data_IF_455333537108
#
_entry.id   IF_455333537108
#
_cell.length_a   1.000
_cell.length_b   1.000
_cell.length_c   1.000
_cell.angle_alpha   90.00
_cell.angle_beta   90.00
_cell.angle_gamma   90.00
#
_symmetry.space_group_name_H-M   'P 1'
#
loop_
_entity.id
_entity.type
_entity.pdbx_description
1 polymer ?
#
# COMPACT_ATOMS: atom_id res chain seq x y z
N UNK A 1 25.74 -7.14 -34.71
CA UNK A 1 25.33 -5.91 -35.38
C UNK A 1 23.96 -4.98 -34.84
N UNK A 2 24.16 -3.95 -34.83
CA UNK A 2 23.20 -3.31 -33.75
C UNK A 2 21.86 -2.48 -34.50
N UNK A 3 21.77 -2.49 -35.98
CA UNK A 3 20.80 -2.12 -36.68
C UNK A 3 19.55 -3.38 -37.04
N UNK A 4 20.41 -5.06 -36.75
CA UNK A 4 19.63 -6.16 -36.85
C UNK A 4 18.90 -6.03 -34.98
N UNK A 5 19.37 -5.77 -34.29
CA UNK A 5 18.81 -5.71 -32.96
C UNK A 5 17.95 -4.96 -32.77
N UNK A 6 17.79 -2.84 -33.52
CA UNK A 6 16.73 -2.57 -33.43
C UNK A 6 15.97 -2.98 -34.15
N UNK A 7 16.02 -3.49 -35.49
CA UNK A 7 14.93 -4.11 -36.31
C UNK A 7 13.82 -5.15 -35.57
N UNK A 8 14.60 -6.27 -34.83
CA UNK A 8 14.11 -7.33 -33.19
C UNK A 8 13.49 -6.27 -32.58
N UNK A 9 14.08 -5.26 -31.89
CA UNK A 9 13.02 -4.43 -30.86
C UNK A 9 11.79 -4.17 -31.21
N UNK A 10 11.95 -3.06 -32.38
CA UNK A 10 10.41 -2.97 -32.89
C UNK A 10 9.46 -3.65 -33.09
N UNK A 11 9.72 -5.12 -33.36
CA UNK A 11 8.76 -6.14 -33.02
C UNK A 11 7.84 -6.78 -31.82
N UNK A 12 8.93 -6.37 -30.89
CA UNK A 12 8.97 -6.51 -29.29
C UNK A 12 7.26 -6.15 -29.24
N UNK A 13 6.29 -6.41 -29.09
CA UNK A 13 4.64 -5.40 -28.13
C UNK A 13 5.45 -5.10 -26.98
N UNK A 14 4.52 -3.74 -26.35
CA UNK A 14 4.71 -3.02 -25.48
C UNK A 14 4.57 -3.51 -24.32
N UNK A 15 5.25 -4.19 -23.09
CA UNK A 15 5.09 -4.93 -22.27
C UNK A 15 5.26 -6.55 -22.42
N UNK A 16 5.45 -6.71 -23.24
CA UNK A 16 5.53 -8.15 -23.60
C UNK A 16 6.97 -9.02 -22.79
N UNK A 17 6.78 -9.74 -22.04
CA UNK A 17 8.01 -10.65 -21.51
C UNK A 17 9.04 -10.95 -22.60
N UNK A 18 10.05 -10.75 -22.47
CA UNK A 18 10.96 -11.31 -23.73
C UNK A 18 12.27 -11.00 -23.14
N UNK A 19 12.74 -12.86 -23.60
CA UNK A 19 14.20 -12.99 -23.26
C UNK A 19 15.47 -12.38 -23.91
N UNK A 20 16.23 -12.14 -23.22
CA UNK A 20 17.45 -11.39 -23.33
C UNK A 20 18.02 -11.98 -22.83
N UNK A 21 19.52 -12.35 -23.95
CA UNK A 21 20.60 -13.03 -23.93
C UNK A 21 21.66 -12.08 -23.86
N UNK A 22 22.71 -11.91 -22.52
CA UNK A 22 23.50 -11.13 -22.24
C UNK A 22 24.76 -11.74 -22.25
N UNK A 23 25.81 -11.26 -22.07
CA UNK A 23 26.91 -11.43 -21.10
C UNK A 23 27.66 -10.14 -20.94
N UNK A 24 28.85 -10.20 -19.80
CA UNK A 24 29.25 -9.04 -19.45
C UNK A 24 30.97 -9.02 -20.19
N UNK A 25 31.31 -7.43 -20.67
CA UNK A 25 32.75 -7.26 -20.97
C UNK A 25 34.36 -8.28 -20.48
N UNK A 26 33.41 -8.23 -19.23
CA UNK A 26 34.50 -8.57 -18.45
C UNK A 26 34.53 -10.41 -18.33
N UNK A 27 33.79 -11.03 -18.65
CA UNK A 27 33.20 -12.55 -19.05
C UNK A 27 32.76 -12.84 -20.27
N UNK A 28 32.77 -13.01 -21.46
CA UNK A 28 32.02 -13.49 -22.61
C UNK A 28 31.73 -14.50 -23.22
N UNK A 29 32.00 -15.58 -21.97
CA UNK A 29 31.47 -17.07 -22.57
C UNK A 29 30.99 -17.47 -21.15
N UNK A 30 30.50 -16.70 -20.11
CA UNK A 30 29.20 -16.69 -19.65
C UNK A 30 28.46 -16.01 -19.99
N UNK A 31 27.14 -16.42 -20.69
CA UNK A 31 25.45 -16.12 -21.14
C UNK A 31 24.92 -16.57 -20.01
N UNK A 32 23.88 -15.19 -19.89
CA UNK A 32 23.23 -14.62 -18.71
C UNK A 32 22.13 -14.41 -19.73
N UNK A 33 20.50 -15.56 -19.13
CA UNK A 33 19.45 -15.02 -20.11
C UNK A 33 18.79 -14.40 -18.66
N UNK A 34 18.05 -13.29 -19.09
CA UNK A 34 17.21 -12.84 -18.12
C UNK A 34 15.64 -11.89 -19.24
N UNK A 35 14.89 -12.03 -18.30
CA UNK A 35 13.67 -11.85 -18.70
C UNK A 35 13.72 -10.31 -18.35
N UNK A 36 13.23 -9.88 -19.78
CA UNK A 36 12.57 -7.94 -19.57
C UNK A 36 11.09 -8.14 -20.30
N UNK A 37 10.66 -7.11 -19.88
CA UNK A 37 9.79 -6.47 -20.57
C UNK A 37 9.93 -5.00 -20.75
N UNK A 38 10.08 -4.26 -22.05
CA UNK A 38 10.22 -3.14 -22.30
C UNK A 38 8.74 -2.65 -22.02
N UNK A 39 9.01 -1.22 -21.86
CA UNK A 39 8.09 -0.25 -21.80
C UNK A 39 8.37 1.01 -22.56
N UNK A 40 7.66 1.51 -23.28
CA UNK A 40 7.78 2.41 -24.49
C UNK A 40 7.45 3.48 -23.95
N UNK A 41 6.18 3.81 -22.73
CA UNK A 41 5.45 4.74 -22.29
C UNK A 41 6.60 6.10 -21.49
N UNK A 42 7.35 5.26 -20.65
CA UNK A 42 8.08 6.24 -19.96
C UNK A 42 9.91 6.63 -20.68
N UNK A 43 9.62 5.52 -21.76
CA UNK A 43 11.52 5.45 -22.85
C UNK A 43 11.49 6.04 -24.03
N UNK A 44 12.52 6.89 -24.58
CA UNK A 44 12.63 6.97 -25.24
C UNK A 44 14.01 6.40 -25.98
N UNK A 45 13.69 5.68 -27.28
CA UNK A 45 15.19 5.12 -27.84
C UNK A 45 16.04 5.67 -28.51
N UNK A 46 17.07 5.95 -28.27
CA UNK A 46 17.86 6.75 -29.34
C UNK A 46 19.08 6.43 -29.71
N UNK A 47 19.57 6.53 -30.82
CA UNK A 47 21.04 6.05 -31.57
C UNK A 47 21.66 7.02 -31.55
N UNK A 48 22.97 6.57 -30.84
CA UNK A 48 24.13 7.59 -30.61
C UNK A 48 25.62 7.05 -31.47
N UNK A 49 25.50 8.13 -32.79
CA UNK A 49 27.25 7.84 -33.58
C UNK A 49 28.03 8.82 -33.05
N UNK A 50 29.07 8.49 -32.53
CA UNK A 50 30.37 9.07 -32.82
C UNK A 50 30.42 9.96 -34.27
N UNK A 51 30.57 11.13 -34.00
CA UNK A 51 30.93 12.22 -34.93
C UNK A 51 32.50 12.71 -35.19
N UNK A 52 33.22 11.87 -36.15
CA UNK A 52 34.51 12.51 -35.64
C UNK A 52 35.37 13.23 -36.15
N UNK A 53 34.40 14.04 -37.03
CA UNK A 53 34.72 15.82 -37.13
C UNK A 53 34.39 16.70 -36.07
N UNK A 54 33.03 16.54 -35.40
CA UNK A 54 33.28 17.37 -34.09
C UNK A 54 33.55 16.66 -32.79
N UNK A 55 34.19 15.37 -33.08
CA UNK A 55 34.22 15.01 -31.41
C UNK A 55 33.05 14.93 -30.55
N UNK A 56 31.48 14.63 -31.52
CA UNK A 56 30.50 14.75 -30.08
C UNK A 56 29.64 13.67 -30.86
N UNK A 57 28.43 13.44 -29.98
CA UNK A 57 28.15 12.33 -30.65
C UNK A 57 26.42 12.21 -31.05
N UNK A 58 26.39 12.37 -32.29
CA UNK A 58 24.94 12.26 -32.72
C UNK A 58 23.69 11.76 -32.43
N UNK A 59 22.83 12.45 -32.06
CA UNK A 59 21.24 11.09 -31.72
C UNK A 59 20.56 11.77 -32.25
N UNK A 60 20.06 10.69 -32.94
CA UNK A 60 18.57 10.05 -33.71
C UNK A 60 17.85 9.34 -32.83
N UNK A 61 16.70 9.83 -32.93
CA UNK A 61 15.49 9.36 -32.29
C UNK A 61 15.20 8.16 -33.06
N UNK A 62 15.08 6.81 -32.73
CA UNK A 62 14.45 5.95 -33.05
C UNK A 62 13.30 6.02 -33.05
N UNK A 63 12.18 5.94 -33.91
CA UNK A 63 10.69 6.07 -34.12
C UNK A 63 10.20 4.66 -33.72
N UNK A 64 9.63 4.74 -33.30
CA UNK A 64 8.66 2.92 -32.62
C UNK A 64 7.31 3.91 -31.69
N UNK A 65 6.10 2.73 -32.47
CA UNK A 65 5.32 2.26 -31.93
C UNK A 65 4.96 1.23 -31.60
N UNK A 66 5.29 0.45 -30.66
CA UNK A 66 4.63 -1.17 -29.88
C UNK A 66 3.20 -0.93 -30.05
N UNK A 67 2.73 -2.49 -30.82
CA UNK A 67 1.68 -2.92 -30.23
C UNK A 67 1.57 -3.14 -29.05
N UNK A 68 0.40 -2.90 -28.71
CA UNK A 68 -0.33 -3.57 -27.05
C UNK A 68 0.11 -5.07 -26.97
N UNK A 69 0.96 -5.67 -26.13
CA UNK A 69 0.22 -7.48 -26.03
C UNK A 69 -1.38 -7.57 -26.06
N UNK A 70 -0.81 -8.63 -26.63
CA UNK A 70 -2.39 -9.22 -27.18
C UNK A 70 -2.08 -10.84 -25.80
N UNK A 71 -3.00 -10.23 -24.46
CA UNK A 71 -2.49 -11.57 -23.50
C UNK A 71 -4.03 -12.43 -23.71
N UNK A 72 -3.73 -13.20 -24.47
CA UNK A 72 -4.89 -14.83 -24.59
C UNK A 72 -5.59 -14.80 -23.15
N UNK A 73 -6.38 -15.40 -22.77
CA UNK A 73 -7.11 -15.84 -21.74
C UNK A 73 -6.40 -17.30 -21.22
N UNK A 74 -5.61 -17.44 -20.56
CA UNK A 74 -5.07 -18.58 -19.97
C UNK A 74 -5.82 -19.30 -18.77
N UNK A 75 -5.89 -20.47 -18.58
CA UNK A 75 -6.31 -21.02 -17.32
C UNK A 75 -5.60 -21.29 -16.51
N UNK A 76 -5.58 -21.22 -15.48
CA UNK A 76 -4.41 -20.96 -14.37
C UNK A 76 -5.08 -21.58 -12.57
N UNK A 77 -3.83 -22.79 -12.58
CA UNK A 77 -4.87 -23.20 -11.03
C UNK A 77 -3.81 -23.01 -9.98
N UNK A 78 -4.08 -22.00 -9.00
CA UNK A 78 -3.55 -21.42 -7.99
C UNK A 78 -3.29 -23.04 -6.92
N UNK A 79 -2.54 -23.14 -6.07
CA UNK A 79 -2.20 -24.03 -5.09
C UNK A 79 -3.09 -24.43 -4.51
N UNK A 80 -3.37 -25.10 -3.56
CA UNK A 80 -4.38 -25.78 -2.64
C UNK A 80 -3.65 -25.60 -1.48
N UNK A 81 -3.59 -25.19 0.10
CA UNK A 81 -3.66 -25.71 0.73
C UNK A 81 -4.01 -26.67 1.25
N UNK A 82 -3.47 -28.04 2.13
CA UNK A 82 -3.70 -29.09 2.07
C UNK A 82 -3.48 -29.54 3.27
N UNK A 83 -2.87 -28.61 4.69
CA UNK A 83 -3.04 -28.60 5.97
C UNK A 83 -4.55 -28.83 6.96
N UNK A 84 -4.32 -29.54 7.48
CA UNK A 84 -6.05 -30.02 7.70
C UNK A 84 -6.52 -28.47 9.09
N UNK A 85 -5.02 -28.38 9.90
CA UNK A 85 -5.38 -27.15 10.52
C UNK A 85 -5.81 -25.85 9.99
N UNK A 86 -5.81 -25.50 8.92
CA UNK A 86 -6.15 -24.38 8.21
C UNK A 86 -7.88 -24.60 7.96
N UNK A 87 -8.57 -25.44 8.05
CA UNK A 87 -9.84 -25.84 8.31
C UNK A 87 -10.45 -24.59 6.68
N UNK A 88 -11.56 -23.71 7.11
CA UNK A 88 -11.70 -23.06 6.10
C UNK A 88 -10.93 -22.01 5.26
N UNK A 89 -9.77 -21.62 6.22
CA UNK A 89 -8.61 -20.96 5.77
C UNK A 89 -8.08 -20.99 5.09
N UNK A 90 -7.98 -22.71 4.98
CA UNK A 90 -7.62 -22.84 3.34
C UNK A 90 -7.81 -22.27 2.00
N UNK A 91 -8.75 -21.85 1.81
CA UNK A 91 -9.45 -21.32 0.47
C UNK A 91 -8.68 -20.36 0.23
N UNK A 92 -8.46 -19.11 1.62
CA UNK A 92 -7.57 -18.04 1.38
C UNK A 92 -6.68 -18.18 0.01
N UNK A 93 -5.71 -19.06 -0.22
CA UNK A 93 -4.45 -19.48 -0.83
C UNK A 93 -5.15 -18.97 -2.04
N UNK A 94 -6.75 -19.68 -3.11
CA UNK A 94 -6.58 -18.79 -3.97
C UNK A 94 -7.43 -17.64 -4.19
N UNK A 95 -7.19 -16.55 -2.93
CA UNK A 95 -7.26 -15.19 -3.12
C UNK A 95 -6.03 -14.74 -3.47
N UNK A 96 -4.81 -14.99 -3.00
CA UNK A 96 -3.25 -14.59 -3.49
C UNK A 96 -2.80 -14.45 -4.66
N UNK A 97 -2.42 -13.22 -5.19
CA UNK A 97 -1.85 -13.36 -6.12
C UNK A 97 -0.36 -12.63 -6.03
N UNK A 98 0.87 -12.62 -6.58
CA UNK A 98 2.08 -11.93 -6.81
C UNK A 98 1.83 -10.19 -7.49
N UNK A 99 2.15 -9.88 -6.87
CA UNK A 99 2.07 -8.14 -7.29
C UNK A 99 3.32 -7.59 -7.91
N UNK A 100 3.53 -7.16 -8.92
CA UNK A 100 5.14 -6.38 -9.33
C UNK A 100 4.50 -4.96 -9.78
N UNK A 101 5.56 -3.97 -9.31
CA UNK A 101 5.51 -2.75 -9.76
C UNK A 101 6.72 -2.37 -10.29
N UNK A 102 6.51 -1.41 -11.77
CA UNK A 102 7.82 -0.68 -11.87
C UNK A 102 7.78 0.65 -11.36
N UNK A 103 9.07 1.62 -11.45
CA UNK A 103 8.89 2.78 -11.11
C UNK A 103 9.60 3.64 -12.13
N UNK A 104 9.31 4.26 -13.26
CA UNK A 104 10.55 4.78 -14.18
C UNK A 104 11.26 5.65 -13.95
N UNK A 105 10.25 6.30 -12.73
CA UNK A 105 11.45 8.00 -12.05
C UNK A 105 11.46 7.93 -10.99
N UNK A 106 12.55 8.64 -11.13
CA UNK A 106 12.51 8.62 -9.34
C UNK A 106 12.35 10.10 -8.84
N UNK A 107 10.91 9.60 -8.43
CA UNK A 107 9.98 11.12 -7.40
C UNK A 107 9.69 10.97 -6.10
N UNK A 108 9.18 11.96 -5.23
CA UNK A 108 8.42 11.22 -4.29
C UNK A 108 9.41 10.87 -3.31
N UNK A 109 11.06 10.96 -3.18
CA UNK A 109 12.10 10.48 -2.61
C UNK A 109 12.13 9.23 -2.61
N UNK A 110 11.40 8.37 -3.88
CA UNK A 110 11.86 6.93 -3.95
C UNK A 110 12.64 6.95 -5.43
N UNK A 111 14.00 6.21 -5.05
CA UNK A 111 14.58 5.90 -6.24
C UNK A 111 15.22 4.51 -6.64
N UNK A 112 14.07 3.60 -6.02
CA UNK A 112 13.92 2.12 -6.21
C UNK A 112 13.49 1.85 -7.76
N UNK A 113 14.16 0.77 -8.47
CA UNK A 113 13.35 1.08 -10.02
C UNK A 113 12.43 -0.04 -9.76
N UNK A 114 11.59 -0.59 -9.12
CA UNK A 114 10.76 -1.99 -8.78
C UNK A 114 10.59 -2.10 -7.27
N UNK A 115 9.26 -2.48 -7.22
CA UNK A 115 8.70 -3.46 -5.49
C UNK A 115 8.00 -4.50 -6.34
N UNK A 116 8.50 -5.73 -5.72
CA UNK A 116 7.79 -7.14 -5.44
C UNK A 116 7.11 -7.44 -3.96
N UNK A 117 5.84 -7.51 -3.99
CA UNK A 117 5.39 -8.64 -3.15
C UNK A 117 3.62 -8.96 -3.67
N UNK A 118 3.31 -9.45 -2.81
CA UNK A 118 1.56 -10.46 -2.94
C UNK A 118 0.52 -9.27 -2.64
N UNK A 119 -0.59 -9.67 -2.72
CA UNK A 119 -1.97 -8.42 -3.38
C UNK A 119 -2.97 -9.67 -2.90
N UNK A 120 -4.18 -9.52 -2.66
CA UNK A 120 -5.22 -9.95 -1.94
C UNK A 120 -6.63 -9.50 -3.03
N UNK A 121 -6.82 -10.71 -3.62
CA UNK A 121 -7.78 -10.32 -4.48
C UNK A 121 -9.26 -10.16 -3.57
N UNK A 122 -10.05 -9.26 -3.65
CA UNK A 122 -11.20 -8.99 -2.63
C UNK A 122 -12.28 -8.47 -3.33
N UNK A 123 -12.26 -8.52 -5.06
CA UNK A 123 -13.51 -8.86 -5.89
C UNK A 123 -13.18 -9.27 -6.90
N UNK A 124 -13.17 -10.88 -7.02
CA UNK A 124 -12.82 -11.29 -8.62
C UNK A 124 -13.43 -11.13 -9.45
N UNK A 125 -14.87 -10.57 -9.50
CA UNK A 125 -15.99 -10.38 -11.02
C UNK A 125 -15.50 -8.79 -11.25
N UNK A 126 -15.02 -8.19 -10.56
CA UNK A 126 -14.45 -6.86 -11.09
C UNK A 126 -13.04 -6.68 -11.05
N UNK A 127 -12.06 -7.59 -10.76
CA UNK A 127 -10.77 -7.83 -10.89
C UNK A 127 -9.89 -6.72 -10.07
N UNK A 128 -10.73 -6.48 -8.20
CA UNK A 128 -9.93 -6.00 -7.62
C UNK A 128 -9.00 -6.49 -6.66
N UNK A 129 -8.34 -6.18 -6.39
CA UNK A 129 -6.76 -6.65 -5.79
C UNK A 129 -6.33 -5.35 -4.67
N UNK A 130 -6.02 -6.22 -3.45
CA UNK A 130 -5.56 -5.14 -2.64
C UNK A 130 -4.15 -5.18 -2.34
N UNK A 131 -3.13 -4.36 -1.74
CA UNK A 131 -1.83 -4.34 -1.80
C UNK A 131 -1.49 -3.59 -1.18
N UNK A 132 0.08 -3.67 -0.68
CA UNK A 132 0.52 -2.62 -0.11
C UNK A 132 1.37 -1.43 -0.78
N UNK A 133 1.10 -0.46 0.32
CA UNK A 133 1.49 0.87 -0.79
C UNK A 133 3.03 0.68 -0.70
N UNK A 134 4.32 -0.49 0.23
CA UNK A 134 5.14 -0.51 0.06
C UNK A 134 5.42 -1.23 -1.27
N UNK A 135 4.55 -1.89 -1.82
CA UNK A 135 4.74 -2.06 -3.44
C UNK A 135 4.19 -1.35 -4.07
N UNK A 136 2.88 -1.17 -4.16
CA UNK A 136 2.78 0.05 -4.98
C UNK A 136 2.96 1.60 -3.89
N UNK A 137 4.07 2.25 -4.92
CA UNK A 137 4.59 3.37 -3.83
C UNK A 137 3.78 4.72 -4.39
N UNK A 138 3.95 4.83 -6.08
CA UNK A 138 3.60 5.90 -6.44
C UNK A 138 2.31 5.50 -6.96
N UNK A 139 1.90 6.84 -7.61
CA UNK A 139 0.82 7.11 -8.79
C UNK A 139 1.17 6.49 -10.40
N UNK A 140 2.33 7.03 -10.53
CA UNK A 140 3.25 7.11 -11.84
C UNK A 140 4.19 5.60 -12.16
N UNK A 141 3.38 4.39 -12.02
CA UNK A 141 3.83 3.22 -12.22
C UNK A 141 3.20 2.31 -13.23
N UNK A 142 4.58 1.72 -13.43
CA UNK A 142 3.54 0.15 -14.48
C UNK A 142 3.07 -1.06 -13.14
N UNK A 143 2.21 -1.66 -13.30
CA UNK A 143 1.26 -2.54 -12.24
C UNK A 143 1.19 -3.81 -12.86
N UNK A 144 1.86 -4.54 -12.89
CA UNK A 144 1.49 -6.22 -13.26
C UNK A 144 1.10 -7.30 -11.96
N UNK A 145 0.03 -8.34 -11.86
CA UNK A 145 0.11 -9.19 -11.33
C UNK A 145 0.61 -10.64 -12.10
N UNK A 146 0.56 -11.35 -11.31
CA UNK A 146 0.98 -12.71 -11.55
C UNK A 146 0.08 -14.12 -11.02
N UNK A 147 -0.52 -14.30 -11.53
CA UNK A 147 -1.74 -15.68 -11.39
C UNK A 147 -0.65 -17.15 -11.25
N UNK A 148 -0.66 -17.74 -10.16
CA UNK A 148 -0.23 -19.20 -9.88
C UNK A 148 1.22 -19.36 -10.32
N UNK A 149 2.23 -17.85 -10.24
CA UNK A 149 3.40 -18.28 -10.89
C UNK A 149 3.50 -18.30 -12.46
N UNK A 150 2.38 -17.84 -13.34
CA UNK A 150 2.10 -18.44 -14.59
C UNK A 150 1.77 -17.89 -15.61
N UNK A 151 0.98 -17.11 -14.98
CA UNK A 151 -0.50 -15.98 -15.95
C UNK A 151 0.11 -14.40 -15.19
N UNK A 152 0.95 -13.37 -16.05
CA UNK A 152 1.38 -12.02 -15.57
C UNK A 152 0.22 -10.96 -16.46
N UNK A 153 0.07 -10.11 -15.72
CA UNK A 153 -1.48 -9.30 -16.27
C UNK A 153 -1.00 -8.28 -16.24
N UNK A 154 -1.17 -7.00 -16.75
CA UNK A 154 -1.26 -5.82 -16.24
C UNK A 154 -2.43 -5.58 -15.69
N UNK A 155 -2.27 -4.46 -14.73
CA UNK A 155 -2.74 -3.94 -13.65
C UNK A 155 -3.42 -2.24 -13.74
N UNK A 156 -4.37 -1.74 -13.22
CA UNK A 156 -4.04 -0.48 -13.06
C UNK A 156 -3.91 0.19 -11.52
N UNK A 157 -3.91 1.16 -10.82
CA UNK A 157 -4.55 1.48 -9.88
C UNK A 157 -5.79 2.60 -10.15
N UNK A 158 -6.10 1.79 -9.09
CA UNK A 158 -7.84 2.41 -8.78
C UNK A 158 -7.95 3.15 -7.34
N UNK A 159 -6.98 3.36 -6.69
CA UNK A 159 -7.43 3.91 -5.24
C UNK A 159 -6.08 3.68 -4.25
N UNK A 160 -5.28 4.61 -4.13
CA UNK A 160 -4.09 4.90 -3.16
C UNK A 160 -4.44 5.94 -2.20
N UNK A 161 -4.28 4.65 -0.76
CA UNK A 161 -4.96 5.76 0.61
C UNK A 161 -3.53 6.17 1.10
N UNK A 162 -4.50 7.24 1.58
CA UNK A 162 -3.07 9.00 2.17
C UNK A 162 -2.64 8.35 3.04
N UNK A 163 -3.18 7.56 4.12
CA UNK A 163 -2.66 7.07 5.33
C UNK A 163 -2.36 6.05 5.99
N UNK A 164 -2.99 4.77 5.15
CA UNK A 164 -3.24 3.35 5.30
C UNK A 164 -2.30 3.04 4.60
N UNK A 165 -1.52 1.75 5.17
CA UNK A 165 -0.81 0.54 4.56
C UNK A 165 -1.29 0.32 3.13
N UNK A 166 -2.30 0.43 2.29
CA UNK A 166 -3.16 -0.05 1.25
C UNK A 166 -3.08 0.55 -0.29
N UNK A 167 -2.98 0.09 -1.35
CA UNK A 167 -3.59 0.73 -2.50
C UNK A 167 -4.84 -0.47 -3.33
N UNK A 168 -5.75 -0.22 -4.02
CA UNK A 168 -6.59 -1.22 -4.87
C UNK A 168 -6.09 -1.42 -5.79
N UNK A 169 -5.61 -2.03 -6.90
CA UNK A 169 -5.43 -2.31 -8.15
C UNK A 169 -6.38 -2.87 -8.90
N UNK A 170 -6.70 -3.09 -10.35
CA UNK A 170 -7.74 -3.75 -11.22
C UNK A 170 -7.08 -4.39 -12.43
N UNK A 171 -7.14 -5.77 -12.05
CA UNK A 171 -6.80 -6.30 -13.40
C UNK A 171 -8.10 -6.98 -14.43
N UNK A 172 -7.55 -6.66 -15.49
CA UNK A 172 -8.61 -7.35 -16.45
C UNK A 172 -9.08 -8.95 -16.61
N UNK A 173 -10.42 -8.85 -15.74
CA UNK A 173 -11.03 -10.34 -15.74
C UNK A 173 -10.52 -11.33 -17.00
N UNK A 174 -11.22 -10.90 -17.97
CA UNK A 174 -11.32 -11.49 -19.16
C UNK A 174 -9.89 -12.17 -19.79
N UNK A 175 -8.92 -11.84 -19.00
CA UNK A 175 -7.50 -12.26 -19.56
C UNK A 175 -7.18 -13.36 -18.80
N UNK A 176 -8.15 -13.94 -17.70
CA UNK A 176 -8.16 -15.39 -17.06
C UNK A 176 -9.32 -16.19 -17.58
N UNK A 177 -8.84 -17.20 -17.77
CA UNK A 177 -9.64 -18.33 -18.37
C UNK A 177 -10.59 -19.17 -16.83
N UNK A 178 -10.78 -20.19 -17.21
CA UNK A 178 -11.26 -21.11 -16.11
C UNK A 178 -10.27 -21.23 -15.25
N UNK A 179 -10.08 -20.65 -13.94
CA UNK A 179 -8.99 -20.58 -13.40
C UNK A 179 -9.94 -20.40 -11.65
N UNK A 180 -9.30 -20.99 -10.58
CA UNK A 180 -9.55 -21.35 -9.38
C UNK A 180 -9.55 -20.24 -8.53
N UNK A 181 -9.58 -18.89 -9.05
CA UNK A 181 -9.43 -17.57 -8.22
C UNK A 181 -10.51 -16.86 -7.45
N UNK A 182 -9.98 -16.67 -6.22
CA UNK A 182 -11.78 -16.42 -5.11
C UNK A 182 -11.10 -15.25 -4.46
N UNK A 183 -12.28 -14.54 -4.24
CA UNK A 183 -12.07 -13.69 -3.74
C UNK A 183 -12.47 -13.65 -1.98
N UNK A 184 -11.32 -12.90 -1.25
CA UNK A 184 -11.28 -13.28 0.22
C UNK A 184 -12.36 -12.38 0.35
N UNK A 185 -13.36 -13.11 1.42
CA UNK A 185 -14.09 -12.15 1.99
C UNK A 185 -13.53 -11.26 3.66
N UNK A 186 -13.82 -10.21 3.71
CA UNK A 186 -13.26 -9.01 4.55
C UNK A 186 -14.05 -9.07 5.75
N UNK A 187 -13.19 -9.37 6.77
CA UNK A 187 -14.49 -8.88 8.29
C UNK A 187 -14.09 -7.18 8.43
N UNK A 188 -15.57 -7.17 8.61
CA UNK A 188 -15.88 -5.53 9.29
C UNK A 188 -15.40 -5.57 10.93
N UNK A 189 -15.13 -6.62 11.44
CA UNK A 189 -15.19 -6.74 12.97
C UNK A 189 -13.86 -5.86 13.17
N UNK A 190 -13.82 -4.73 14.43
CA UNK A 190 -12.40 -4.92 15.34
C UNK A 190 -12.01 -6.51 15.60
N UNK A 191 -10.57 -6.95 15.34
CA UNK A 191 -10.02 -8.20 16.20
C UNK A 191 -9.97 -7.59 17.74
N UNK A 192 -10.43 -8.47 18.48
CA UNK A 192 -9.99 -8.13 19.78
C UNK A 192 -8.89 -9.37 20.63
N UNK A 193 -8.33 -9.09 21.52
CA UNK A 193 -6.73 -9.72 22.35
C UNK A 193 -8.05 -11.61 22.55
N UNK A 194 -7.29 -12.29 22.71
CA UNK A 194 -8.01 -13.18 22.36
C UNK A 194 -8.42 -14.20 20.85
N UNK A 195 -8.90 -13.80 20.30
CA UNK A 195 -8.88 -14.05 19.02
C UNK A 195 -8.34 -14.98 18.20
N UNK A 196 -8.70 -16.00 17.64
CA UNK A 196 -8.53 -17.16 17.28
C UNK A 196 -7.88 -16.53 15.58
N UNK A 197 -6.94 -16.94 14.92
CA UNK A 197 -6.11 -16.32 13.74
C UNK A 197 -5.72 -17.39 13.15
N UNK A 198 -6.40 -17.72 11.52
CA UNK A 198 -5.48 -18.63 11.22
C UNK A 198 -4.74 -17.89 9.80
N UNK A 199 -3.04 -17.56 10.13
CA UNK A 199 -2.43 -17.07 8.57
C UNK A 199 -2.09 -18.15 7.39
N UNK A 200 -2.75 -17.57 6.43
CA UNK A 200 -2.12 -18.95 5.19
C UNK A 200 -0.91 -17.68 4.67
N UNK A 201 -0.16 -18.32 4.21
CA UNK A 201 0.99 -17.89 3.62
C UNK A 201 1.91 -18.74 2.75
N UNK A 202 2.80 -18.30 2.31
CA UNK A 202 3.88 -18.99 1.80
C UNK A 202 5.51 -19.21 2.57
N UNK A 203 5.46 -20.31 2.50
CA UNK A 203 7.12 -20.52 3.16
C UNK A 203 8.52 -19.63 2.31
N UNK A 204 9.43 -20.00 2.38
CA UNK A 204 10.54 -19.15 1.44
C UNK A 204 11.05 -19.72 0.15
N UNK A 205 10.61 -21.17 0.00
CA UNK A 205 10.74 -22.40 -1.02
C UNK A 205 9.25 -21.98 -1.83
N UNK A 206 8.18 -20.59 -1.79
CA UNK A 206 7.22 -20.75 -2.44
C UNK A 206 6.16 -21.97 -2.20
N UNK A 207 5.91 -22.54 -1.12
CA UNK A 207 4.79 -24.06 -0.60
C UNK A 207 4.39 -23.09 0.02
N UNK A 208 3.14 -23.93 0.18
CA UNK A 208 1.84 -23.00 0.76
C UNK A 208 1.75 -23.66 2.25
N UNK A 209 1.25 -22.20 3.16
CA UNK A 209 1.38 -23.20 4.55
C UNK A 209 0.47 -22.11 5.63
N UNK A 210 -0.41 -22.60 6.55
CA UNK A 210 -0.88 -22.22 7.52
C UNK A 210 0.26 -22.12 8.70
N UNK A 211 -0.32 -21.09 9.21
CA UNK A 211 0.25 -20.50 11.18
C UNK A 211 -0.99 -20.47 11.85
N UNK A 212 -1.52 -21.49 13.29
CA UNK A 212 -2.50 -21.01 13.72
C UNK A 212 -2.18 -20.37 14.97
N UNK A 213 -2.37 -19.24 15.31
CA UNK A 213 -2.18 -18.39 16.63
C UNK A 213 -3.28 -17.47 17.14
N UNK A 214 -3.53 -16.89 17.41
CA UNK A 214 -4.33 -15.92 18.53
C UNK A 214 -3.82 -14.37 18.19
N UNK A 215 -4.87 -13.24 17.95
CA UNK A 215 -4.37 -11.72 18.26
C UNK A 215 -3.69 -11.89 19.91
N UNK A 216 -2.64 -11.13 19.65
CA UNK A 216 -1.88 -10.94 21.03
C UNK A 216 -2.41 -9.21 21.83
N UNK A 217 -2.42 -8.65 20.63
CA UNK A 217 -3.18 -6.93 21.42
C UNK A 217 -2.69 -6.39 19.98
N UNK A 218 -3.12 -4.91 20.13
CA UNK A 218 -3.45 -4.03 18.98
C UNK A 218 -2.88 -2.82 19.33
N UNK A 219 -1.77 -2.33 18.63
CA UNK A 219 -0.96 -1.09 18.88
C UNK A 219 -0.52 -0.12 17.40
N UNK A 220 -0.92 1.12 18.14
CA UNK A 220 -0.54 2.07 16.59
C UNK A 220 1.06 1.68 16.18
N UNK A 221 1.20 1.70 14.71
CA UNK A 221 2.52 1.70 14.31
C UNK A 221 3.10 3.17 13.92
N UNK A 222 4.13 3.33 14.80
CA UNK A 222 4.72 4.78 14.65
C UNK A 222 6.31 4.49 13.20
N UNK A 223 6.42 5.53 12.19
CA UNK A 223 7.09 5.11 11.34
C UNK A 223 7.63 6.87 11.33
N UNK A 224 9.02 6.73 11.68
CA UNK A 224 9.46 7.90 12.20
C UNK A 224 9.58 9.08 10.50
N UNK A 225 9.51 10.01 10.00
CA UNK A 225 9.85 10.12 8.93
C UNK A 225 11.31 10.62 8.74
N UNK A 226 11.64 10.84 7.63
CA UNK A 226 12.73 10.94 7.33
C UNK A 226 13.02 11.85 6.55
N UNK A 227 14.39 12.20 6.16
CA UNK A 227 15.12 13.47 5.46
C UNK A 227 14.19 13.63 4.08
N UNK A 228 14.73 12.19 3.45
CA UNK A 228 14.31 12.54 1.99
C UNK A 228 12.45 12.48 2.16
N UNK A 229 11.75 13.52 2.05
CA UNK A 229 10.27 13.19 1.81
C UNK A 229 9.61 11.79 1.44
N UNK A 230 9.31 11.13 1.79
CA UNK A 230 8.62 9.84 0.90
C UNK A 230 7.28 9.54 2.34
N UNK A 231 6.13 9.09 1.24
CA UNK A 231 5.01 8.44 2.29
C UNK A 231 5.39 7.76 3.01
N UNK A 232 4.53 7.52 3.80
CA UNK A 232 4.91 6.33 5.28
C UNK A 232 3.40 6.62 5.65
N UNK A 233 3.23 5.50 6.15
CA UNK A 233 1.96 5.01 6.80
C UNK A 233 2.04 5.61 8.37
N UNK A 234 0.55 6.65 8.92
CA UNK A 234 0.45 7.48 10.10
C UNK A 234 -0.81 7.03 10.21
N UNK A 235 -1.22 7.41 11.41
CA UNK A 235 -2.40 6.87 12.53
C UNK A 235 -3.28 5.79 12.48
N UNK A 236 -2.80 4.44 12.49
CA UNK A 236 -2.79 3.22 11.65
C UNK A 236 -2.71 2.62 12.92
N UNK A 237 -3.50 1.55 13.33
CA UNK A 237 -3.76 0.25 14.73
C UNK A 237 -3.61 -0.70 13.48
N UNK A 238 -2.18 -1.12 14.27
CA UNK A 238 -2.35 -2.90 13.66
C UNK A 238 -2.08 -3.85 14.65
N UNK A 239 -2.39 -4.87 14.02
CA UNK A 239 -2.70 -6.61 14.70
C UNK A 239 -1.40 -7.08 14.97
N UNK A 240 -1.83 -7.77 16.12
CA UNK A 240 0.01 -8.57 16.53
C UNK A 240 -0.59 -9.33 16.87
N UNK A 241 0.27 -10.71 17.03
CA UNK A 241 -0.20 -12.10 17.36
C UNK A 241 0.66 -12.58 17.68
N UNK A 242 0.39 -13.65 18.53
CA UNK A 242 1.39 -14.46 20.08
C UNK A 242 2.50 -15.04 19.03
N UNK A 243 2.17 -15.85 18.16
CA UNK A 243 3.35 -16.64 17.45
C UNK A 243 4.41 -15.68 16.95
N UNK A 244 5.82 -15.53 17.13
CA UNK A 244 6.45 -14.68 17.02
C UNK A 244 7.00 -15.70 15.45
N UNK A 245 6.45 -16.40 15.05
CA UNK A 245 7.26 -17.30 13.60
C UNK A 245 6.23 -16.11 12.30
N UNK A 246 4.61 -15.09 12.50
CA UNK A 246 4.27 -14.74 11.88
C UNK A 246 5.89 -13.53 11.17
N UNK A 247 6.62 -13.16 12.11
CA UNK A 247 7.91 -12.06 11.21
C UNK A 247 8.42 -12.72 10.48
N UNK A 248 8.64 -14.39 10.47
CA UNK A 248 9.45 -15.09 9.36
C UNK A 248 8.90 -14.60 7.81
N UNK A 249 7.53 -14.50 7.63
CA UNK A 249 6.58 -14.08 6.23
C UNK A 249 6.75 -12.53 6.45
N UNK A 250 6.64 -12.42 5.17
CA UNK A 250 6.47 -11.26 4.74
C UNK A 250 5.28 -10.45 4.27
N UNK A 251 4.40 -11.30 4.17
CA UNK A 251 2.98 -11.81 3.70
C UNK A 251 2.04 -12.97 4.03
N UNK A 252 0.99 -12.30 4.74
CA UNK A 252 -0.19 -13.60 4.87
C UNK A 252 -1.67 -12.99 5.19
N UNK A 253 -2.83 -14.10 4.57
CA UNK A 253 -4.05 -13.79 5.28
C UNK A 253 -4.23 -14.09 5.98
N UNK A 254 -4.96 -13.32 7.43
CA UNK A 254 -5.17 -13.71 8.33
C UNK A 254 -6.58 -14.17 8.78
N UNK A 255 -6.62 -15.30 8.90
CA UNK A 255 -8.63 -15.84 8.57
C UNK A 255 -9.22 -15.59 10.30
N UNK A 256 -10.36 -15.69 10.43
CA UNK A 256 -11.09 -16.28 11.33
C UNK A 256 -11.08 -17.64 11.01
N UNK A 257 -11.68 -18.50 12.04
CA UNK A 257 -12.28 -19.87 12.07
C UNK A 257 -12.75 -20.09 10.93
N UNK A 258 -13.74 -19.24 10.05
CA UNK A 258 -14.48 -19.29 9.24
C UNK A 258 -13.72 -19.03 7.74
N UNK A 259 -12.35 -18.26 7.81
CA UNK A 259 -12.00 -17.82 6.34
C UNK A 259 -12.57 -16.52 6.26
N UNK A 260 -12.94 -15.97 7.02
CA UNK A 260 -13.04 -14.06 6.97
C UNK A 260 -11.54 -13.66 7.38
N UNK A 261 -11.09 -12.75 6.58
CA UNK A 261 -9.88 -12.17 6.84
C UNK A 261 -10.14 -11.15 7.39
N UNK A 262 -9.54 -11.29 8.43
CA UNK A 262 -9.45 -10.14 9.53
C UNK A 262 -8.24 -8.95 9.31
N UNK A 263 -7.40 -9.32 9.13
CA UNK A 263 -6.38 -8.36 8.75
C UNK A 263 -5.08 -8.89 7.31
N UNK A 264 -4.60 -8.36 6.89
CA UNK A 264 -3.92 -8.75 6.03
C UNK A 264 -2.03 -8.36 6.39
N UNK A 265 -1.43 -9.41 7.25
CA UNK A 265 0.00 -9.22 7.35
C UNK A 265 0.80 -9.17 6.28
N UNK A 266 1.35 -7.88 5.87
CA UNK A 266 1.92 -7.23 4.95
C UNK A 266 3.12 -6.56 5.02
N UNK A 267 4.16 -6.46 4.44
CA UNK A 267 5.20 -5.33 5.08
C UNK A 267 4.93 -3.76 4.96
N UNK A 268 5.42 -2.94 6.17
CA UNK A 268 5.48 -1.60 5.92
C UNK A 268 6.75 -1.10 5.90
N UNK A 269 6.85 -0.08 4.91
CA UNK A 269 8.14 0.97 4.90
C UNK A 269 8.46 1.63 6.49
N UNK A 270 9.48 1.06 7.25
CA UNK A 270 9.80 1.93 8.02
C UNK A 270 11.17 2.70 7.82
N UNK A 271 12.00 2.69 6.56
CA UNK A 271 12.79 3.45 5.76
C UNK A 271 12.59 3.47 4.40
N UNK A 272 13.56 3.99 3.67
CA UNK A 272 13.74 3.33 2.58
C UNK A 272 14.69 2.14 2.71
N UNK A 273 15.15 1.55 3.28
CA UNK A 273 16.08 0.48 2.94
C UNK A 273 15.51 -0.71 4.18
N UNK A 274 14.65 -0.44 5.35
CA UNK A 274 13.69 -1.35 6.14
C UNK A 274 12.69 -1.46 5.87
N UNK A 275 12.15 -2.79 5.61
CA UNK A 275 11.05 -2.65 5.76
C UNK A 275 10.49 -3.48 7.42
N UNK A 276 9.20 -3.38 7.75
CA UNK A 276 8.19 -3.63 9.08
C UNK A 276 7.37 -4.65 8.24
N UNK A 277 6.96 -5.97 9.28
CA UNK A 277 5.43 -6.62 9.07
C UNK A 277 4.71 -6.47 9.84
N UNK A 278 3.69 -6.13 9.40
CA UNK A 278 2.20 -6.56 10.53
C UNK A 278 0.96 -6.03 10.44
N UNK A 279 -0.03 -6.58 10.78
CA UNK A 279 -1.52 -7.15 10.47
C UNK A 279 -2.17 -5.64 9.97
N UNK A 280 -2.64 -5.26 8.80
CA UNK A 280 -3.00 -4.53 8.57
C UNK A 280 -4.65 -5.19 9.25
N UNK A 281 -5.27 -4.05 9.85
CA UNK A 281 -6.74 -4.43 9.29
C UNK A 281 -8.03 -4.42 8.64
N UNK A 282 -8.29 -5.24 8.62
CA UNK A 282 -9.23 -5.21 6.81
C UNK A 282 -10.29 -3.80 6.68
N UNK A 283 -10.99 -3.43 7.96
CA UNK A 283 -12.19 -2.81 8.17
C UNK A 283 -11.81 -1.17 7.47
N UNK A 284 -9.99 -0.92 7.50
CA UNK A 284 -9.97 0.07 6.81
C UNK A 284 -9.65 0.01 5.18
N UNK A 285 -9.88 -1.22 4.79
CA UNK A 285 -9.91 -1.35 3.22
C UNK A 285 -10.89 -1.10 3.19
N UNK A 286 -11.86 -1.56 3.58
CA UNK A 286 -13.53 -1.62 3.55
C UNK A 286 -14.50 -0.20 2.38
N UNK A 287 -14.18 0.81 3.09
CA UNK A 287 -14.68 1.86 2.88
C UNK A 287 -14.42 2.33 1.59
N UNK A 288 -13.01 2.25 1.22
CA UNK A 288 -12.80 2.61 -0.42
C UNK A 288 -13.19 1.88 -1.21
N UNK A 289 -12.87 0.21 -0.75
CA UNK A 289 -13.08 -1.19 -1.66
C UNK A 289 -15.04 -1.08 -2.12
N UNK A 290 -15.75 -0.72 -0.86
CA UNK A 290 -16.93 -1.01 -1.37
C UNK A 290 -17.80 0.41 -2.09
N UNK A 291 -16.91 1.34 -2.29
CA UNK A 291 -16.96 2.96 -3.37
C UNK A 291 -16.70 2.20 -4.36
N UNK A 292 -15.53 1.47 -4.55
CA UNK A 292 -15.53 0.86 -5.88
C UNK A 292 -16.54 -0.40 -6.37
N UNK A 293 -16.91 -0.85 -5.52
CA UNK A 293 -17.89 -1.76 -5.55
C UNK A 293 -19.09 -1.25 -6.15
N UNK A 294 -19.82 -0.24 -5.88
CA UNK A 294 -20.46 0.67 -6.31
C UNK A 294 -20.18 1.46 -7.35
N UNK A 295 -19.08 1.13 -8.41
CA UNK A 295 -18.66 1.71 -9.66
C UNK A 295 -18.44 3.39 -9.25
N UNK A 296 -17.93 4.08 -7.95
CA UNK A 296 -17.83 4.86 -7.07
C UNK A 296 -16.17 5.17 -7.42
N UNK A 297 -15.66 6.19 -7.86
CA UNK A 297 -14.47 6.32 -7.06
C UNK A 297 -14.45 6.92 -5.52
N UNK A 298 -13.48 6.51 -4.43
CA UNK A 298 -13.24 6.93 -3.38
C UNK A 298 -12.93 8.10 -3.25
N UNK A 299 -13.69 9.11 -2.44
CA UNK A 299 -13.38 10.50 -2.61
C UNK A 299 -13.22 9.96 -0.74
N UNK A 300 -11.81 10.75 -0.03
CA UNK A 300 -11.63 10.61 0.98
C UNK A 300 -11.01 11.99 1.32
N UNK A 301 -11.35 12.75 2.95
CA UNK A 301 -11.33 13.75 3.25
C UNK A 301 -9.82 13.59 4.80
N UNK A 302 -9.26 14.73 4.82
CA UNK A 302 -7.87 14.74 6.29
C UNK A 302 -8.35 15.84 6.58
N UNK A 303 -8.25 15.31 8.08
CA UNK A 303 -7.98 16.61 8.73
C UNK A 303 -6.09 17.26 8.65
N UNK A 304 -5.59 16.20 8.42
CA UNK A 304 -4.42 16.29 7.96
C UNK A 304 -3.50 16.41 9.11
N UNK A 305 -3.77 15.57 10.49
CA UNK A 305 -2.35 15.50 11.48
C UNK A 305 -2.01 14.40 11.45
N UNK A 306 -1.14 14.35 12.19
CA UNK A 306 -0.70 13.00 12.71
C UNK A 306 -1.29 13.43 14.59
N UNK A 307 -0.96 12.24 15.02
CA UNK A 307 -1.34 12.04 15.78
C UNK A 307 -0.45 10.96 16.74
N UNK A 308 0.01 11.02 18.41
CA UNK A 308 0.64 9.85 19.19
C UNK A 308 -0.78 9.27 20.57
N UNK A 309 -0.39 8.33 20.53
CA UNK A 309 -0.86 8.04 21.82
C UNK A 309 -0.29 8.65 23.52
N UNK A 310 -0.85 9.18 24.33
CA UNK A 310 -0.78 10.04 25.22
C UNK A 310 -1.22 9.38 26.49
N UNK A 311 -0.49 9.14 27.48
CA UNK A 311 -1.09 8.64 28.82
C UNK A 311 -2.02 9.61 29.51
N UNK A 312 -2.73 9.13 29.97
CA UNK A 312 -4.01 10.23 30.76
C UNK A 312 -3.35 10.85 32.12
N UNK A 313 -1.62 10.53 32.73
CA UNK A 313 -1.31 11.35 33.68
C UNK A 313 -0.77 12.38 32.94
N UNK A 314 -0.18 12.27 31.61
CA UNK A 314 0.11 13.79 30.83
C UNK A 314 -0.65 14.42 30.34
N UNK A 315 -2.07 13.84 29.95
CA UNK A 315 -3.49 14.23 30.04
C UNK A 315 -4.30 15.20 30.77
N UNK A 316 -4.03 14.30 32.06
CA UNK A 316 -4.42 15.48 33.51
C UNK A 316 -3.01 16.31 33.94
N UNK A 317 -1.66 16.23 33.66
CA UNK A 317 -0.74 17.64 33.52
C UNK A 317 -1.06 18.47 32.46
N UNK A 318 -1.63 18.53 31.63
CA UNK A 318 -2.17 19.02 30.22
C UNK A 318 -3.51 19.47 30.38
N UNK A 319 -4.21 19.46 31.60
CA UNK A 319 -5.36 20.58 32.23
C UNK A 319 -7.10 19.28 32.09
N UNK A 320 -6.55 18.15 31.57
CA UNK A 320 -7.99 16.87 31.31
C UNK A 320 -8.69 17.03 32.92
N UNK A 321 -9.79 17.06 33.03
CA UNK A 321 -10.41 17.47 34.11
C UNK A 321 -10.90 16.01 35.11
N UNK A 322 -11.24 15.47 36.35
CA UNK A 322 -11.03 14.31 36.88
C UNK A 322 -12.84 13.72 36.58
N UNK A 323 -13.67 14.75 35.98
CA UNK A 323 -14.92 14.18 35.19
C UNK A 323 -14.67 13.75 33.86
N UNK A 324 -13.78 14.20 33.28
CA UNK A 324 -13.26 13.85 31.98
C UNK A 324 -12.76 12.61 31.89
N UNK A 325 -11.85 12.41 32.63
CA UNK A 325 -10.61 10.79 33.36
C UNK A 325 -12.05 9.92 33.74
N UNK A 326 -12.42 9.99 34.88
CA UNK A 326 -13.84 9.41 34.87
C UNK A 326 -14.41 8.73 33.59
N UNK A 327 -14.70 9.39 33.11
CA UNK A 327 -15.67 8.74 31.30
C UNK A 327 -14.68 8.34 30.56
N UNK A 328 -13.71 8.57 30.59
CA UNK A 328 -12.51 7.84 29.72
C UNK A 328 -11.96 7.08 29.88
N UNK A 329 -11.98 6.26 31.57
CA UNK A 329 -11.82 5.05 32.29
C UNK A 329 -13.20 4.16 32.07
N UNK A 330 -13.94 4.86 31.93
CA UNK A 330 -15.74 4.30 32.25
C UNK A 330 -15.85 3.54 30.97
N UNK A 331 -15.79 4.47 29.90
CA UNK A 331 -15.60 3.77 28.51
C UNK A 331 -15.01 2.95 27.85
N UNK A 332 -13.46 2.84 28.39
CA UNK A 332 -12.53 1.93 27.45
C UNK A 332 -12.04 1.49 29.03
N UNK A 333 -11.76 0.79 29.90
CA UNK A 333 -11.08 0.18 30.46
C UNK A 333 -10.29 -0.83 30.03
N UNK A 334 -9.84 -1.23 29.06
CA UNK A 334 -8.74 -1.96 28.93
C UNK A 334 -7.34 -1.05 28.26
N UNK A 335 -7.68 0.36 27.64
CA UNK A 335 -6.90 0.91 26.99
C UNK A 335 -6.84 2.41 27.37
N UNK A 336 -6.36 2.78 28.55
CA UNK A 336 -6.76 4.50 28.95
C UNK A 336 -5.42 5.42 28.48
N UNK A 337 -5.97 6.08 27.10
CA UNK A 337 -4.85 6.90 26.49
C UNK A 337 -5.88 7.90 26.12
N UNK A 338 -5.25 8.51 25.66
CA UNK A 338 -5.63 9.71 24.25
C UNK A 338 -4.73 10.10 23.23
N UNK A 339 -5.11 10.66 22.77
CA UNK A 339 -4.20 11.09 21.62
C UNK A 339 -3.59 12.76 21.82
N UNK A 340 -2.19 13.04 21.19
CA UNK A 340 -1.47 14.37 21.13
C UNK A 340 -1.43 14.58 19.84
N UNK A 341 -1.85 15.67 19.61
CA UNK A 341 -1.07 16.24 17.67
C UNK A 341 0.43 16.31 17.94
N UNK A 342 0.81 15.76 16.96
CA UNK A 342 2.57 15.96 16.78
C UNK A 342 2.95 16.83 15.80
N UNK A 343 2.11 16.72 14.47
CA UNK A 343 2.27 17.07 13.28
C UNK A 343 0.94 17.56 12.59
N UNK A 344 1.24 19.05 12.17
CA UNK A 344 0.03 19.23 11.09
C UNK A 344 0.59 19.75 9.85
N UNK A 345 -0.01 19.43 8.91
CA UNK A 345 0.34 18.94 7.23
C UNK A 345 0.18 20.74 6.88
N UNK A 346 1.19 21.20 6.54
CA UNK A 346 1.13 22.78 6.01
C UNK A 346 0.59 23.00 5.58
N UNK A 347 -0.33 24.39 5.22
CA UNK A 347 -1.17 24.92 4.00
C UNK A 347 -2.88 23.87 4.58
N UNK A 348 -2.31 22.78 5.10
CA UNK A 348 -4.12 22.08 5.46
C UNK A 348 -4.95 23.02 5.95
N UNK A 349 -6.44 22.71 6.01
CA UNK A 349 -7.60 23.33 6.65
C UNK A 349 -6.83 23.56 8.15
N UNK A 350 -6.38 22.27 8.82
CA UNK A 350 -6.27 22.47 10.39
C UNK A 350 -5.14 23.00 10.35
N UNK A 351 -4.46 23.70 9.78
CA UNK A 351 -3.34 24.57 10.10
C UNK A 351 -3.26 25.69 10.54
N UNK A 352 -4.73 25.89 10.32
CA UNK A 352 -4.88 27.45 10.58
C UNK A 352 -5.24 27.25 11.99
N UNK A 353 -6.05 26.38 12.57
CA UNK A 353 -6.97 26.33 13.58
C UNK A 353 -6.29 25.62 15.04
N UNK A 354 -5.78 24.20 14.54
CA UNK A 354 -4.61 23.29 15.58
C UNK A 354 -3.28 23.55 15.16
N UNK A 355 -3.01 22.92 16.67
CA UNK A 355 -1.61 23.29 17.05
C UNK A 355 -1.10 22.04 17.42
N UNK A 356 0.45 22.01 17.34
CA UNK A 356 1.31 20.83 17.85
C UNK A 356 0.94 20.41 19.29
N UNK A 357 0.84 19.40 20.06
CA UNK A 357 0.66 19.38 21.04
C UNK A 357 -0.63 19.48 21.81
N UNK A 358 -1.60 19.79 21.07
CA UNK A 358 -3.15 19.83 21.26
C UNK A 358 -3.37 18.23 21.72
N UNK A 359 -4.07 18.19 22.77
CA UNK A 359 -4.70 16.94 23.08
C UNK A 359 -6.27 16.52 22.76
N UNK A 360 -6.27 15.83 22.05
CA UNK A 360 -7.40 15.75 21.02
C UNK A 360 -8.87 14.57 22.01
N UNK A 361 -9.90 14.85 22.80
CA UNK A 361 -11.01 14.34 23.74
C UNK A 361 -12.03 13.81 23.03
N UNK A 362 -12.12 14.43 22.38
CA UNK A 362 -13.18 14.26 21.54
C UNK A 362 -13.77 14.63 19.90
N UNK A 363 -14.40 13.89 19.29
CA UNK A 363 -14.46 14.12 17.86
C UNK A 363 -16.02 13.72 17.51
N UNK A 364 -16.96 15.03 17.21
CA UNK A 364 -18.16 14.90 17.32
C UNK A 364 -19.13 14.51 18.19
N UNK A 365 -18.68 14.95 19.16
CA UNK A 365 -19.08 14.97 20.57
C UNK A 365 -19.20 13.04 20.89
N UNK A 366 -18.23 12.39 20.21
CA UNK A 366 -17.90 11.07 21.08
C UNK A 366 -16.02 11.26 21.16
N UNK A 367 -16.15 10.91 22.07
CA UNK A 367 -14.69 10.22 22.84
C UNK A 367 -13.75 9.61 21.69
N UNK A 368 -12.31 10.02 21.62
CA UNK A 368 -11.57 9.59 20.68
C UNK A 368 -10.45 8.59 21.60
N UNK A 369 -11.37 7.41 21.29
CA UNK A 369 -10.78 6.29 22.70
C UNK A 369 -9.31 5.70 21.85
N UNK A 370 -9.75 5.49 20.19
CA UNK A 370 -8.74 4.72 19.15
C UNK A 370 -8.48 5.57 18.44
N UNK A 371 -7.25 5.11 17.62
CA UNK A 371 -6.81 5.81 16.44
C UNK A 371 -7.54 5.88 15.76
N UNK A 372 -8.42 5.34 15.08
CA UNK A 372 -9.60 4.78 14.72
C UNK A 372 -10.80 5.51 14.65
N UNK A 373 -10.92 6.03 15.83
CA UNK A 373 -12.03 7.46 15.75
C UNK A 373 -12.01 8.44 14.89
N UNK A 374 -10.86 8.74 14.27
CA UNK A 374 -9.99 9.79 13.35
C UNK A 374 -10.84 9.32 12.34
N UNK A 375 -11.02 8.58 12.09
CA UNK A 375 -11.82 7.77 10.39
C UNK A 375 -13.04 8.42 9.89
N UNK A 376 -13.67 9.15 10.97
CA UNK A 376 -15.11 10.13 10.70
C UNK A 376 -14.51 11.22 10.02
N UNK A 377 -13.69 11.55 9.72
CA UNK A 377 -12.41 12.59 8.87
C UNK A 377 -12.64 12.40 7.73
N UNK A 378 -13.38 11.09 6.66
CA UNK A 378 -13.11 11.03 5.51
C UNK A 378 -14.05 11.16 4.54
N UNK A 379 -15.38 11.55 5.57
CA UNK A 379 -17.08 11.67 5.25
C UNK A 379 -17.49 12.99 5.63
N UNK A 380 -16.61 13.73 6.71
CA UNK A 380 -17.48 14.97 6.47
C UNK A 380 -16.28 16.08 6.24
N UNK A 381 -17.13 17.40 5.84
CA UNK A 381 -16.43 18.27 5.45
C UNK A 381 -15.65 19.64 6.76
N UNK A 382 -16.48 19.06 7.99
CA UNK A 382 -15.80 20.27 8.72
C UNK A 382 -15.89 18.71 10.37
N UNK A 383 -14.91 18.52 11.29
CA UNK A 383 -15.41 18.13 12.53
C UNK A 383 -15.15 19.19 13.49
N UNK A 384 -16.14 18.78 14.52
CA UNK A 384 -15.96 19.76 15.50
C UNK A 384 -15.50 18.72 17.17
N UNK A 385 -14.22 19.25 17.74
CA UNK A 385 -13.17 18.65 18.43
C UNK A 385 -13.28 19.16 19.52
N UNK A 386 -13.12 18.63 20.34
CA UNK A 386 -13.07 18.88 22.20
C UNK A 386 -11.54 18.66 22.04
N UNK A 387 -10.61 19.52 22.36
CA UNK A 387 -9.19 19.36 22.66
C UNK A 387 -8.72 20.08 24.29
N UNK A 388 -7.60 19.61 24.48
CA UNK A 388 -7.08 20.17 25.57
C UNK A 388 -6.38 21.25 24.84
N UNK A 389 -5.76 22.60 25.22
CA UNK A 389 -4.64 23.31 24.86
C UNK A 389 -4.33 24.35 26.09
N UNK A 390 -2.91 24.78 26.58
CA UNK A 390 -2.64 25.38 27.67
C UNK A 390 -3.45 24.90 28.65
N UNK A 391 -3.47 23.90 29.01
CA UNK A 391 -4.29 23.31 29.98
C UNK A 391 -6.27 23.49 30.17
N UNK A 392 -6.72 23.97 29.27
CA UNK A 392 -8.32 24.35 29.03
C UNK A 392 -8.62 23.34 28.45
N UNK A 393 -9.69 23.11 28.33
CA UNK A 393 -10.65 22.43 27.30
C UNK A 393 -11.80 23.20 26.09
N UNK A 394 -11.12 23.06 25.38
CA UNK A 394 -11.18 24.00 23.96
C UNK A 394 -12.31 23.43 22.75
N UNK A 395 -13.66 24.05 22.60
CA UNK A 395 -14.45 23.42 21.43
C UNK A 395 -13.72 23.91 19.72
N UNK A 396 -13.81 23.54 19.05
CA UNK A 396 -12.78 24.00 17.61
C UNK A 396 -13.68 23.38 16.56
N UNK A 397 -14.30 23.74 15.77
CA UNK A 397 -14.79 23.63 14.40
C UNK A 397 -13.38 23.45 13.52
N UNK A 398 -12.93 22.23 12.40
CA UNK A 398 -12.01 22.56 11.71
C UNK A 398 -12.69 21.55 10.53
N UNK A 399 -12.23 22.35 9.49
CA UNK A 399 -12.06 21.82 8.22
C UNK A 399 -11.81 20.43 7.78
N UNK A 400 -12.31 19.87 7.06
CA UNK A 400 -11.34 19.05 6.90
C UNK A 400 -10.86 19.02 5.04
N UNK A 401 -9.39 18.31 4.59
CA UNK A 401 -9.07 18.64 3.14
C UNK A 401 -9.11 17.58 2.60
N UNK A 402 -10.28 17.77 1.07
CA UNK A 402 -9.88 16.54 0.18
C UNK A 402 -8.96 15.84 -0.62
N UNK A 403 -8.70 14.73 -0.59
CA UNK A 403 -7.52 14.15 -0.88
C UNK A 403 -7.25 14.34 -2.14
N UNK A 404 -6.28 14.80 -3.17
CA UNK A 404 -6.21 15.01 -4.43
C UNK A 404 -5.69 13.97 -5.07
N UNK A 405 -5.43 12.93 -4.56
CA UNK A 405 -4.58 11.80 -5.68
C UNK A 405 -3.45 11.90 -5.63
N UNK A 406 -2.46 12.75 -5.02
CA UNK A 406 -1.43 12.92 -4.99
C UNK A 406 -0.48 13.63 -6.76
N UNK A 407 1.07 13.37 -6.63
CA UNK A 407 1.34 13.53 -8.10
C UNK A 407 0.72 13.28 -9.03
N UNK A 408 0.19 14.26 -9.86
CA UNK A 408 -0.82 14.31 -10.84
C UNK A 408 0.17 14.94 -12.86
N UNK A 409 1.03 15.69 -12.03
CA UNK A 409 1.95 16.51 -12.91
C UNK A 409 3.61 16.42 -12.76
N UNK A 410 4.40 16.09 -13.48
CA UNK A 410 5.78 15.98 -13.33
C UNK A 410 6.61 17.28 -14.53
N UNK A 411 7.75 17.91 -14.25
CA UNK A 411 8.15 18.79 -15.14
C UNK A 411 9.73 18.58 -15.64
N UNK A 412 9.76 18.23 -16.93
CA UNK A 412 11.04 17.44 -17.22
C UNK A 412 12.03 18.64 -17.74
N UNK A 413 13.53 19.25 -16.68
CA UNK A 413 14.04 20.51 -17.50
C UNK A 413 15.17 20.15 -17.22
N UNK A 414 16.18 19.92 -18.26
CA UNK A 414 17.83 19.92 -18.15
C UNK A 414 17.72 18.83 -17.86
N UNK A 415 17.54 17.62 -17.76
CA UNK A 415 17.91 16.53 -17.05
C UNK A 415 17.06 16.25 -15.69
N UNK A 416 16.69 17.37 -14.80
CA UNK A 416 15.81 17.42 -13.88
C UNK A 416 14.15 16.67 -14.06
N UNK A 417 13.89 16.00 -12.84
CA UNK A 417 12.75 15.67 -12.86
C UNK A 417 12.26 17.02 -11.72
N UNK A 418 10.77 17.69 -11.98
CA UNK A 418 10.39 18.48 -10.75
C UNK A 418 8.75 17.65 -10.92
N UNK A 419 8.87 18.20 -9.28
CA UNK A 419 6.77 17.94 -9.39
C UNK A 419 6.74 18.87 -8.37
N UNK A 420 4.89 19.22 -7.95
CA UNK A 420 4.86 20.37 -6.98
C UNK A 420 5.54 19.17 -5.46
N UNK A 421 5.09 20.06 -4.18
CA UNK A 421 5.39 19.54 -3.34
C UNK A 421 4.24 18.94 -2.57
#
# INVERSE_FOLDING_TARGET
NIDEFVEVLRKIPDHEPTTIVSYTITDIHTKESTMVSLTHQWNQINMYTHNNSTGLWDRTKIKWSPRPTDIKPVNVRLPELTDPRAGKAAKLMQSIVSVFCGFPLSIEGINKPRAADYGVVVDAARGLVVVSRRTVLLSLCDIYITIANSLCIPATLRFMHPEHNFAIIQYDTKRIGDSNICAATLSTKRPQQGDPAYMVTFNRTSNTMCVNTVVSDMWDISITPQFLPHWRCTNTETVHYESKLLSDFRFGLVGDADGCVQCIWMPFMKTHKLDMTAGLPTRYILPALDALRRDEEPQLRRLCIEVEPLSLIAARAGGLSDSRLEEIQHANPDRNMLFIIQRIELLSKAHGVLQDLDIIVSINGKLMLHIDDLNVQYTHDALDLVILRNRSEMHLRVETTAYDGGVNKLVFWSGAIFQAP
#
